data_IF_410443659332
#
_entry.id   IF_410443659332
#
_cell.length_a   1.000
_cell.length_b   1.000
_cell.length_c   1.000
_cell.angle_alpha   90.00
_cell.angle_beta   90.00
_cell.angle_gamma   90.00
#
_symmetry.space_group_name_H-M   'P 1'
#
loop_
_entity.id
_entity.type
_entity.pdbx_description
1 polymer ?
#
# COMPACT_ATOMS: atom_id res chain seq x y z
N UNK A 1 -2.97 9.37 8.46
CA UNK A 1 -3.75 8.33 8.77
C UNK A 1 -5.27 8.53 8.01
N UNK A 2 -4.64 7.32 6.96
CA UNK A 2 -6.69 6.97 6.08
C UNK A 2 -7.59 6.28 6.45
N UNK A 3 -8.72 6.96 6.59
CA UNK A 3 -9.78 6.01 6.77
C UNK A 3 -9.47 4.64 5.93
N UNK A 4 -10.31 3.57 6.76
CA UNK A 4 -10.99 2.52 5.69
C UNK A 4 -11.62 2.68 4.05
N UNK A 5 -11.92 3.53 4.11
CA UNK A 5 -12.76 4.13 2.75
C UNK A 5 -11.86 4.90 2.11
N UNK A 6 -11.09 5.61 2.29
CA UNK A 6 -10.11 6.18 1.52
C UNK A 6 -9.09 5.77 0.96
N UNK A 7 -8.58 4.38 2.19
CA UNK A 7 -7.48 3.39 1.45
C UNK A 7 -8.11 3.05 0.39
N UNK A 8 -9.22 2.37 0.48
CA UNK A 8 -9.96 1.51 -0.56
C UNK A 8 -10.25 2.39 -1.74
N UNK A 9 -10.39 3.66 -1.84
CA UNK A 9 -10.65 4.58 -2.79
C UNK A 9 -9.50 5.03 -3.62
N UNK A 10 -8.24 4.82 -2.41
CA UNK A 10 -6.95 5.22 -2.86
C UNK A 10 -6.55 3.82 -3.92
N UNK A 11 -6.27 2.58 -3.71
CA UNK A 11 -6.06 1.29 -4.07
C UNK A 11 -6.79 0.88 -5.42
N UNK A 12 -7.86 1.20 -5.57
CA UNK A 12 -8.63 1.13 -6.81
C UNK A 12 -8.04 2.14 -7.73
N UNK A 13 -7.44 3.21 -7.83
CA UNK A 13 -7.00 3.96 -8.42
C UNK A 13 -5.40 3.83 -8.97
N UNK A 14 -4.80 2.65 -8.37
CA UNK A 14 -3.50 2.33 -8.52
C UNK A 14 -3.62 0.81 -9.65
N UNK A 15 -3.22 1.34 -10.91
CA UNK A 15 -2.97 0.42 -11.90
C UNK A 15 -2.39 -1.00 -11.79
N UNK A 16 -1.30 -1.37 -10.94
CA UNK A 16 -1.27 -2.65 -10.40
C UNK A 16 -2.29 -3.49 -9.95
N UNK A 17 -3.38 -2.93 -9.42
CA UNK A 17 -4.57 -3.79 -8.95
C UNK A 17 -5.80 -3.72 -9.92
N UNK A 18 -5.61 -2.70 -10.83
CA UNK A 18 -7.14 -3.01 -11.76
C UNK A 18 -7.95 -4.28 -11.86
N UNK A 19 -7.17 -5.28 -12.22
CA UNK A 19 -7.33 -6.72 -12.68
C UNK A 19 -7.92 -7.41 -11.32
N UNK A 20 -7.79 -6.93 -10.13
CA UNK A 20 -8.07 -7.06 -8.90
C UNK A 20 -10.14 -7.28 -8.67
N UNK A 21 -10.63 -8.15 -8.34
CA UNK A 21 -12.09 -7.83 -8.08
C UNK A 21 -12.00 -7.18 -7.05
N UNK A 22 -13.60 -6.87 -6.63
CA UNK A 22 -13.64 -5.97 -5.27
C UNK A 22 -13.19 -6.59 -3.79
N UNK A 23 -13.36 -7.78 -3.98
CA UNK A 23 -13.46 -8.81 -2.61
C UNK A 23 -11.80 -8.89 -2.26
N UNK A 24 -11.73 -9.17 -3.39
CA UNK A 24 -9.67 -9.12 -2.62
C UNK A 24 -8.94 -7.47 -2.29
N UNK A 25 -9.43 -6.31 -3.07
CA UNK A 25 -9.41 -5.17 -3.16
C UNK A 25 -9.97 -4.42 -1.90
N UNK A 26 -10.96 -4.92 -0.88
CA UNK A 26 -11.32 -4.96 0.54
C UNK A 26 -10.43 -5.93 1.39
N UNK A 27 -10.29 -6.68 1.01
CA UNK A 27 -9.06 -7.18 2.05
C UNK A 27 -8.03 -6.94 1.97
N UNK A 28 -6.95 -6.48 0.63
CA UNK A 28 -5.98 -5.73 0.23
C UNK A 28 -5.63 -4.38 1.42
N UNK A 29 -7.05 -3.58 1.28
CA UNK A 29 -7.05 -2.60 1.55
C UNK A 29 -7.51 -2.85 3.43
N UNK A 30 -7.95 -4.13 3.93
CA UNK A 30 -7.67 -4.25 5.03
C UNK A 30 -6.63 -4.31 5.82
N UNK A 31 -5.73 -5.33 5.49
CA UNK A 31 -3.98 -5.93 6.08
C UNK A 31 -3.35 -4.68 5.58
N UNK A 32 -3.37 -3.61 4.68
CA UNK A 32 -2.53 -2.16 4.82
C UNK A 32 -2.13 -1.87 5.93
N UNK A 33 -0.83 -0.92 5.93
CA UNK A 33 -0.88 -0.39 7.14
C UNK A 33 -0.07 0.90 6.51
N UNK A 34 -0.60 2.24 6.98
CA UNK A 34 0.01 3.06 6.64
C UNK A 34 1.09 3.64 7.60
N UNK A 35 2.73 4.25 6.90
CA UNK A 35 3.72 4.24 7.35
C UNK A 35 4.08 5.76 7.41
N UNK A 36 4.60 6.41 7.85
CA UNK A 36 4.87 7.84 7.30
C UNK A 36 6.57 8.08 8.35
N UNK A 37 7.59 8.20 7.20
CA UNK A 37 8.43 8.20 7.25
C UNK A 37 9.15 9.74 7.21
N UNK A 38 10.25 10.51 7.55
CA UNK A 38 10.61 11.57 7.40
C UNK A 38 11.74 11.53 6.30
N UNK A 39 11.86 12.81 6.05
CA UNK A 39 12.73 13.00 4.70
C UNK A 39 14.43 11.84 5.03
N UNK A 40 14.92 11.90 4.34
CA UNK A 40 16.13 11.23 4.14
C UNK A 40 16.14 9.60 4.78
N UNK A 41 14.76 8.98 5.13
CA UNK A 41 14.84 7.92 5.41
C UNK A 41 14.88 7.08 4.67
N UNK A 42 15.63 5.59 4.96
CA UNK A 42 15.79 4.59 3.73
C UNK A 42 14.57 3.49 4.61
N UNK A 43 14.32 3.37 3.68
CA UNK A 43 12.37 2.03 3.93
C UNK A 43 13.41 1.18 3.55
N UNK A 44 14.21 0.50 2.65
CA UNK A 44 14.51 -0.67 2.74
C UNK A 44 15.82 -0.57 2.03
N UNK A 45 17.04 -1.34 2.10
CA UNK A 45 18.66 -1.04 1.36
C UNK A 45 18.35 -3.06 -0.34
N UNK A 46 19.09 -1.71 -0.82
CA UNK A 46 19.95 -3.13 -1.78
C UNK A 46 20.34 -4.19 -1.07
N UNK A 47 19.99 -5.38 -1.19
CA UNK A 47 20.46 -6.91 -1.08
C UNK A 47 19.79 -7.11 0.26
N UNK A 48 19.23 -6.29 1.40
CA UNK A 48 17.61 -6.92 2.52
C UNK A 48 17.50 -7.86 1.42
N UNK A 49 16.32 -8.51 2.08
CA UNK A 49 15.16 -9.39 2.01
C UNK A 49 14.18 -8.58 1.89
N UNK A 50 13.27 -8.72 0.85
CA UNK A 50 12.37 -8.07 0.23
C UNK A 50 11.13 -8.41 0.24
N UNK A 51 10.24 -8.43 0.85
CA UNK A 51 9.29 -9.23 1.46
C UNK A 51 7.88 -8.19 1.80
N UNK A 52 7.98 -7.02 1.56
CA UNK A 52 7.12 -5.88 1.73
C UNK A 52 6.90 -5.17 0.51
N UNK A 53 5.25 -4.65 0.18
CA UNK A 53 5.13 -3.86 -1.11
C UNK A 53 4.47 -2.75 -0.55
N UNK A 54 5.58 -1.64 -0.97
CA UNK A 54 5.39 -0.05 -0.06
C UNK A 54 4.03 0.69 -1.85
N UNK A 55 3.53 1.46 -1.63
CA UNK A 55 2.63 2.38 -2.10
C UNK A 55 3.10 3.68 -1.57
N UNK A 56 3.35 4.67 -2.37
CA UNK A 56 3.21 6.19 -2.49
C UNK A 56 1.67 6.78 -2.26
N UNK A 57 1.46 7.52 -1.34
CA UNK A 57 0.06 8.35 -1.24
C UNK A 57 0.63 9.82 -1.18
#
# INVERSE_FOLDING_TARGET
MLSSIDRLIFIRGVPIFHELRDDFLMRLASVMDELDFPSNHTIFAQGEEGRELYIVV
#
